data_IF_699595745301
#
_entry.id   IF_699595745301
#
_cell.length_a   1.000
_cell.length_b   1.000
_cell.length_c   1.000
_cell.angle_alpha   90.00
_cell.angle_beta   90.00
_cell.angle_gamma   90.00
#
_symmetry.space_group_name_H-M   'P 1'
#
loop_
_entity.id
_entity.type
_entity.pdbx_description
1 polymer ?
#
# COMPACT_ATOMS: atom_id res chain seq x y z
N UNK A 1 2.00 -24.69 -6.41
CA UNK A 1 2.53 -24.25 -5.14
C UNK A 1 2.93 -23.11 -6.06
N UNK A 2 2.44 -21.53 -5.87
CA UNK A 2 2.31 -20.20 -6.67
C UNK A 2 3.64 -19.67 -5.84
N UNK A 3 4.78 -19.78 -6.97
CA UNK A 3 6.38 -19.34 -5.99
C UNK A 3 6.73 -18.14 -5.53
N UNK A 4 5.50 -16.92 -6.18
CA UNK A 4 5.72 -15.47 -6.16
C UNK A 4 5.19 -15.20 -5.23
N UNK A 5 3.72 -15.51 -4.86
CA UNK A 5 2.94 -15.16 -3.55
C UNK A 5 3.54 -14.91 -2.29
N UNK A 6 3.31 -14.37 -1.13
CA UNK A 6 3.83 -14.80 -0.25
C UNK A 6 3.32 -14.77 0.83
N UNK A 7 3.64 -16.41 1.08
CA UNK A 7 3.34 -17.39 1.63
C UNK A 7 3.42 -17.03 3.53
N UNK A 8 2.34 -16.85 4.23
CA UNK A 8 2.39 -16.79 5.36
C UNK A 8 2.79 -17.86 6.30
N UNK A 9 3.09 -18.83 5.94
CA UNK A 9 3.33 -20.28 6.69
C UNK A 9 4.60 -20.75 6.25
N UNK A 10 5.09 -20.23 5.42
CA UNK A 10 6.74 -20.68 5.22
C UNK A 10 7.39 -19.92 4.07
N UNK A 11 7.12 -18.50 4.60
CA UNK A 11 8.04 -17.57 3.51
C UNK A 11 8.88 -17.41 2.63
N UNK A 12 9.64 -17.28 1.34
CA UNK A 12 10.79 -17.46 0.97
C UNK A 12 11.10 -16.06 0.60
N UNK A 13 12.32 -15.87 0.62
CA UNK A 13 13.14 -14.21 1.14
C UNK A 13 12.98 -13.62 -0.33
N UNK A 14 12.50 -14.01 -1.76
CA UNK A 14 12.25 -13.01 -2.94
C UNK A 14 10.74 -12.82 -2.88
N UNK A 15 9.94 -13.62 -2.02
CA UNK A 15 8.87 -13.26 -2.03
C UNK A 15 8.41 -12.26 -1.30
N UNK A 16 8.74 -11.86 -0.65
CA UNK A 16 8.79 -10.07 0.12
C UNK A 16 8.40 -8.88 -1.22
N UNK A 17 8.86 -9.11 -1.92
CA UNK A 17 9.08 -8.56 -3.30
C UNK A 17 8.31 -9.14 -5.02
N UNK A 18 8.74 -10.43 -4.82
CA UNK A 18 7.64 -10.87 -5.69
C UNK A 18 6.28 -10.74 -5.73
N UNK A 19 5.38 -10.50 -4.74
CA UNK A 19 4.30 -10.53 -4.64
C UNK A 19 3.31 -9.36 -5.08
N UNK A 20 4.10 -8.35 -5.13
CA UNK A 20 4.15 -6.88 -5.62
C UNK A 20 3.41 -7.12 -6.55
N UNK A 21 4.33 -7.96 -7.63
CA UNK A 21 3.82 -8.04 -9.04
C UNK A 21 2.73 -9.25 -9.39
N UNK A 22 2.06 -10.00 -8.64
CA UNK A 22 1.11 -10.85 -8.85
C UNK A 22 -0.03 -10.50 -8.38
N UNK A 23 -1.08 -10.98 -8.77
CA UNK A 23 -2.21 -10.28 -8.97
C UNK A 23 -3.02 -11.91 -9.00
N UNK A 24 -4.65 -11.53 -8.63
CA UNK A 24 -5.72 -12.50 -8.46
C UNK A 24 -6.43 -12.71 -9.22
N UNK A 25 -6.78 -11.18 -10.00
CA UNK A 25 -7.56 -11.41 -11.30
C UNK A 25 -7.07 -10.04 -12.05
N UNK A 26 -7.63 -10.01 -13.21
CA UNK A 26 -7.47 -8.81 -14.23
C UNK A 26 -8.45 -7.50 -13.65
N UNK A 27 -9.21 -7.49 -12.95
CA UNK A 27 -10.20 -6.62 -12.26
C UNK A 27 -9.01 -6.20 -11.33
N UNK A 28 -8.40 -7.44 -10.53
CA UNK A 28 -7.19 -6.54 -9.79
C UNK A 28 -6.29 -5.80 -9.96
N UNK A 29 -5.79 -6.57 -10.85
CA UNK A 29 -4.44 -5.91 -11.71
C UNK A 29 -4.91 -4.63 -12.14
N UNK A 30 -5.56 -3.92 -13.29
CA UNK A 30 -6.42 -3.08 -13.92
C UNK A 30 -6.48 -2.08 -12.85
N UNK A 31 -7.32 -2.39 -11.35
CA UNK A 31 -7.36 -1.42 -10.58
C UNK A 31 -6.17 -0.90 -9.61
N UNK A 32 -4.88 -1.80 -9.78
CA UNK A 32 -3.78 -1.35 -9.00
C UNK A 32 -3.21 -0.36 -10.21
N UNK A 33 -3.80 -0.64 -11.75
CA UNK A 33 -2.04 0.14 -12.57
C UNK A 33 -2.82 1.00 -12.75
N UNK A 34 -4.12 1.46 -12.95
CA UNK A 34 -4.77 2.85 -12.41
C UNK A 34 -4.42 3.72 -11.77
N UNK A 35 -4.67 3.19 -10.39
CA UNK A 35 -4.35 3.95 -9.08
C UNK A 35 -2.64 3.98 -9.18
N UNK A 36 -1.74 3.33 -9.51
CA UNK A 36 -0.50 3.96 -9.83
C UNK A 36 -0.26 4.72 -11.17
N UNK A 37 -0.88 4.16 -11.83
CA UNK A 37 -0.77 5.27 -12.80
C UNK A 37 -0.92 6.88 -12.54
N UNK A 38 -1.76 7.04 -11.44
CA UNK A 38 -2.40 8.44 -11.12
C UNK A 38 -1.47 9.35 -9.73
N UNK A 39 -1.85 7.79 -8.61
CA UNK A 39 -0.74 8.27 -7.68
C UNK A 39 0.56 8.54 -7.40
N UNK A 40 0.55 6.98 -8.45
CA UNK A 40 2.40 6.65 -8.88
C UNK A 40 3.42 8.40 -9.47
N UNK A 41 2.66 8.65 -10.24
CA UNK A 41 2.68 9.56 -11.42
C UNK A 41 2.63 11.15 -10.23
N UNK A 42 1.67 11.14 -9.81
CA UNK A 42 1.91 12.27 -8.82
C UNK A 42 2.96 12.63 -8.02
N UNK A 43 3.39 11.36 -7.25
CA UNK A 43 4.57 11.04 -6.57
C UNK A 43 5.79 11.29 -7.20
N UNK A 44 5.93 10.74 -8.50
CA UNK A 44 7.11 11.08 -8.89
C UNK A 44 7.26 12.54 -9.65
N UNK A 45 6.30 13.03 -10.04
CA UNK A 45 6.23 14.98 -9.94
C UNK A 45 6.57 15.20 -8.98
N UNK A 46 7.07 14.74 -7.78
CA UNK A 46 7.50 15.95 -6.66
C UNK A 46 8.84 15.03 -6.09
N UNK A 47 8.83 14.02 -6.16
CA UNK A 47 10.23 13.01 -5.58
C UNK A 47 10.95 12.42 -6.68
N UNK A 48 10.38 12.37 -8.03
CA UNK A 48 11.19 11.88 -9.06
C UNK A 48 11.22 10.44 -8.99
N UNK A 49 11.90 9.78 -10.08
CA UNK A 49 11.06 8.36 -10.73
C UNK A 49 12.41 7.38 -9.43
N UNK A 50 13.11 7.61 -8.89
CA UNK A 50 13.90 6.96 -7.79
C UNK A 50 13.07 7.25 -6.52
N UNK A 51 12.62 8.26 -6.07
CA UNK A 51 11.28 8.69 -5.25
C UNK A 51 10.40 7.50 -5.48
N UNK A 52 9.10 7.61 -6.36
CA UNK A 52 8.39 6.89 -6.59
C UNK A 52 8.59 4.93 -6.47
N UNK A 53 10.07 5.34 -6.67
CA UNK A 53 10.02 3.15 -7.27
C UNK A 53 10.50 3.31 -5.41
N UNK A 54 11.41 3.85 -4.54
CA UNK A 54 11.73 3.08 -3.65
C UNK A 54 10.69 3.21 -2.56
N UNK A 55 9.48 4.62 -2.66
CA UNK A 55 8.15 4.67 -1.85
C UNK A 55 7.61 3.38 -2.33
N UNK A 56 7.34 3.19 -3.43
CA UNK A 56 6.19 1.96 -4.08
C UNK A 56 6.94 0.50 -3.01
N UNK A 57 8.41 0.36 -2.92
CA UNK A 57 9.24 -1.11 -2.78
C UNK A 57 8.86 -0.87 -0.93
N UNK A 58 9.19 0.13 -0.50
CA UNK A 58 9.44 0.20 0.76
C UNK A 58 8.18 -0.07 1.18
N UNK A 59 6.53 0.60 1.24
CA UNK A 59 4.99 1.30 1.30
C UNK A 59 4.72 -0.62 1.58
N UNK A 60 5.31 -1.48 -0.25
CA UNK A 60 4.60 -2.99 0.10
C UNK A 60 5.48 -3.77 0.30
N UNK A 61 7.06 -3.60 0.86
CA UNK A 61 7.78 -4.65 1.64
C UNK A 61 6.56 -4.15 3.27
N UNK A 62 6.67 -3.05 3.39
CA UNK A 62 6.13 -2.70 4.99
C UNK A 62 4.91 -3.35 5.54
N UNK A 63 4.06 -3.00 4.00
CA UNK A 63 2.73 -3.42 4.35
C UNK A 63 2.48 -5.06 4.58
N UNK A 64 3.38 -5.80 3.78
CA UNK A 64 3.63 -6.84 3.92
C UNK A 64 3.91 -7.51 5.05
N UNK A 65 5.09 -7.09 5.98
CA UNK A 65 5.86 -7.46 7.17
C UNK A 65 4.37 -7.34 8.05
N UNK A 66 3.80 -6.03 7.95
CA UNK A 66 3.02 -5.82 8.81
C UNK A 66 1.53 -7.27 8.85
N UNK A 67 1.37 -7.09 7.44
CA UNK A 67 0.20 -8.08 7.34
C UNK A 67 0.31 -9.54 7.56
N UNK A 68 1.60 -9.65 7.80
CA UNK A 68 2.89 -11.54 7.52
C UNK A 68 2.63 -11.25 9.65
N UNK A 69 2.77 -10.25 10.22
CA UNK A 69 2.65 -10.36 11.83
C UNK A 69 1.21 -10.00 12.50
N UNK A 70 0.48 -9.55 11.83
CA UNK A 70 -0.74 -8.84 12.19
C UNK A 70 -2.03 -9.74 11.91
N UNK A 71 -1.68 -10.47 10.41
CA UNK A 71 -2.42 -11.65 10.16
C UNK A 71 -2.22 -13.29 10.57
N UNK A 72 -2.92 -13.95 10.69
CA UNK A 72 -2.94 -15.24 11.29
C UNK A 72 -2.69 -16.36 9.81
N UNK A 73 -1.38 -16.40 10.17
CA UNK A 73 -0.59 -17.52 8.71
C UNK A 73 -1.83 -18.83 8.14
N UNK A 74 -2.99 -19.19 8.93
CA UNK A 74 -4.26 -20.16 8.59
C UNK A 74 -5.39 -19.42 8.71
N UNK A 75 -6.28 -19.74 8.10
CA UNK A 75 -7.57 -19.16 8.18
C UNK A 75 -8.03 -20.06 7.67
N UNK A 76 -9.35 -20.93 8.61
CA UNK A 76 -10.71 -21.67 8.12
C UNK A 76 -9.66 -22.86 6.90
N UNK A 77 -8.31 -24.09 7.56
CA UNK A 77 -7.34 -24.91 7.04
C UNK A 77 -6.80 -24.03 5.87
N UNK A 78 -6.87 -23.19 5.60
CA UNK A 78 -6.30 -22.29 4.01
C UNK A 78 -5.06 -21.30 4.82
N UNK A 79 -4.12 -21.74 3.84
CA UNK A 79 -3.07 -20.58 3.69
C UNK A 79 -3.20 -19.14 3.53
N UNK A 80 -2.47 -17.83 4.27
CA UNK A 80 -2.93 -16.80 4.01
C UNK A 80 -1.58 -16.86 3.04
N UNK A 81 -2.03 -15.47 2.11
CA UNK A 81 -1.07 -15.01 0.77
C UNK A 81 -1.22 -14.00 0.90
N UNK A 82 -0.10 -13.16 0.84
CA UNK A 82 -0.38 -11.83 -0.21
C UNK A 82 0.16 -11.59 -1.54
N UNK A 83 -0.70 -11.25 -2.08
CA UNK A 83 -0.78 -10.84 -3.29
C UNK A 83 -1.41 -9.32 -4.14
N UNK A 84 -0.30 -8.93 -4.82
CA UNK A 84 -0.86 -7.85 -5.09
C UNK A 84 -0.06 -5.93 -4.39
N UNK A 85 -0.01 -5.48 -5.40
CA UNK A 85 0.91 -3.89 -5.17
C UNK A 85 0.32 -2.97 -4.17
N UNK A 86 -1.23 -3.40 -3.92
CA UNK A 86 -2.34 -2.18 -3.47
C UNK A 86 -1.85 -2.09 -2.02
N UNK A 87 -1.23 -2.95 -0.96
CA UNK A 87 -0.43 -1.81 -0.52
C UNK A 87 0.55 -1.08 -0.27
N UNK A 88 1.48 -1.32 -1.20
CA UNK A 88 2.10 0.10 -1.83
C UNK A 88 1.29 0.98 -2.45
N UNK A 89 0.92 0.74 -3.20
CA UNK A 89 -0.50 1.91 -3.42
C UNK A 89 -1.24 2.88 -2.54
N UNK A 90 -1.50 1.96 -1.54
CA UNK A 90 -2.14 3.05 0.06
C UNK A 90 -0.77 3.80 0.47
N UNK A 91 0.33 3.10 0.11
CA UNK A 91 1.54 3.85 1.10
C UNK A 91 2.09 4.26 -0.27
N UNK A 92 1.49 4.98 -1.43
CA UNK A 92 1.76 6.20 -2.62
C UNK A 92 0.16 7.24 -2.45
N UNK A 93 -0.75 6.93 -1.42
CA UNK A 93 -1.90 7.63 -1.34
C UNK A 93 -1.42 8.32 -0.34
N UNK A 94 -0.86 7.81 0.75
CA UNK A 94 -0.34 8.37 2.02
C UNK A 94 1.16 9.42 1.68
N UNK A 95 1.59 9.08 1.02
CA UNK A 95 2.76 9.90 0.31
C UNK A 95 2.29 10.93 -0.48
N UNK A 96 1.84 10.85 -1.70
CA UNK A 96 1.08 11.92 -2.06
C UNK A 96 0.33 13.29 -1.46
N UNK A 97 0.18 12.48 -0.34
CA UNK A 97 -0.54 13.71 0.31
C UNK A 97 0.07 14.58 1.35
N UNK A 98 1.67 13.56 1.93
CA UNK A 98 1.87 14.25 3.17
C UNK A 98 3.37 14.74 2.64
N UNK A 99 3.88 14.82 1.44
CA UNK A 99 4.62 15.52 0.31
C UNK A 99 3.59 16.55 0.06
N UNK A 100 3.12 16.99 0.26
CA UNK A 100 2.00 18.43 -0.10
C UNK A 100 1.72 19.12 0.88
N UNK A 101 1.65 18.58 2.10
CA UNK A 101 1.96 18.97 3.46
C UNK A 101 2.74 20.09 4.28
N UNK A 102 2.60 21.27 2.89
CA UNK A 102 3.91 22.33 3.00
C UNK A 102 2.76 23.92 3.34
N UNK A 103 3.76 25.14 3.95
CA UNK A 103 3.35 26.24 4.16
C UNK A 103 2.85 27.05 2.55
N UNK A 104 2.08 26.44 1.81
CA UNK A 104 2.09 26.82 0.59
C UNK A 104 0.76 26.65 0.24
N UNK A 105 0.00 27.56 -0.29
CA UNK A 105 -1.52 27.41 -0.42
C UNK A 105 -2.14 26.53 -1.65
N UNK A 106 -1.07 26.65 -2.21
CA UNK A 106 -1.89 25.93 -4.10
C UNK A 106 -1.22 24.67 -3.28
N UNK A 107 -0.51 24.24 -2.11
CA UNK A 107 -0.15 22.64 -2.04
C UNK A 107 -1.11 22.10 -1.13
N UNK A 108 -1.30 23.11 -0.17
CA UNK A 108 -2.43 22.91 0.30
C UNK A 108 -3.75 22.70 0.66
N UNK A 109 -4.16 23.17 -0.74
CA UNK A 109 -5.43 22.96 -1.44
C UNK A 109 -5.43 21.76 -2.21
N UNK A 110 -4.29 21.52 -2.72
CA UNK A 110 -3.91 19.93 -3.91
C UNK A 110 -3.88 18.84 -2.17
N UNK A 111 -3.20 18.96 -1.46
CA UNK A 111 -3.46 18.21 -0.33
C UNK A 111 -4.94 17.65 0.68
N UNK A 112 -5.90 18.92 0.99
CA UNK A 112 -7.19 19.13 1.22
C UNK A 112 -8.32 18.33 -0.21
N UNK A 113 -7.92 19.10 -1.86
CA UNK A 113 -8.64 17.72 -2.26
C UNK A 113 -8.43 16.58 -2.18
N UNK A 114 -7.05 15.98 -2.53
CA UNK A 114 -6.35 14.61 -2.60
C UNK A 114 -6.71 14.08 -1.38
N UNK A 115 -6.20 14.86 0.06
CA UNK A 115 -6.68 14.02 1.49
C UNK A 115 -7.90 13.77 1.46
N UNK A 116 -8.73 14.34 0.96
CA UNK A 116 -10.49 14.00 1.23
C UNK A 116 -10.32 12.44 0.43
N UNK A 117 -10.09 12.06 -1.18
CA UNK A 117 -10.12 11.02 -1.39
C UNK A 117 -9.55 9.83 -0.65
N UNK A 118 -8.03 10.11 -0.25
CA UNK A 118 -7.29 9.19 0.35
C UNK A 118 -7.58 9.06 1.70
N UNK A 119 -8.28 9.65 2.58
CA UNK A 119 -8.88 10.17 4.11
C UNK A 119 -9.79 8.43 3.79
N UNK A 120 -10.76 8.83 2.95
CA UNK A 120 -12.32 7.88 2.23
C UNK A 120 -11.69 7.00 2.19
N UNK A 121 -10.48 6.42 1.28
CA UNK A 121 -10.15 5.07 1.52
C UNK A 121 -9.81 4.57 2.46
N UNK A 122 -8.81 4.81 3.25
CA UNK A 122 -8.14 4.29 4.17
C UNK A 122 -9.18 4.33 5.29
N UNK A 123 -10.49 4.95 5.91
CA UNK A 123 -11.54 4.62 6.55
C UNK A 123 -12.29 3.87 5.91
N UNK A 124 -12.84 3.47 4.70
CA UNK A 124 -14.02 2.31 3.99
C UNK A 124 -12.79 0.97 4.36
N UNK A 125 -11.42 1.34 4.37
CA UNK A 125 -10.80 0.15 4.67
C UNK A 125 -10.42 -0.48 6.05
N UNK A 126 -10.51 0.86 6.95
CA UNK A 126 -10.55 0.21 8.55
C UNK A 126 -12.12 -0.11 8.71
N UNK A 127 -13.38 0.94 8.29
CA UNK A 127 -14.27 -0.05 8.26
C UNK A 127 -14.21 -1.54 7.84
N UNK A 128 -13.91 -1.65 6.74
CA UNK A 128 -14.29 -3.26 5.94
C UNK A 128 -13.79 -4.33 6.83
N UNK A 129 -12.37 -3.81 7.39
CA UNK A 129 -11.43 -4.89 8.00
C UNK A 129 -12.63 -5.10 9.77
N UNK A 130 -12.92 -3.95 10.05
CA UNK A 130 -13.87 -3.86 11.66
C UNK A 130 -14.93 -4.79 11.09
N UNK A 131 -15.78 -5.08 9.91
CA UNK A 131 -16.70 -5.83 9.72
C UNK A 131 -16.67 -7.14 9.46
N UNK A 132 -15.18 -7.33 9.29
CA UNK A 132 -14.43 -8.97 9.07
C UNK A 132 -14.77 -9.29 7.91
N UNK A 133 -14.24 -8.11 7.06
CA UNK A 133 -14.30 -8.59 5.36
C UNK A 133 -15.04 -9.45 4.50
N UNK A 134 -15.89 -8.87 3.80
CA UNK A 134 -16.64 -9.98 3.26
C UNK A 134 -15.74 -10.97 1.98
N UNK A 135 -15.93 -12.42 2.30
CA UNK A 135 -14.86 -13.63 1.84
C UNK A 135 -16.07 -13.60 0.60
N UNK A 136 -15.56 -12.65 -0.48
CA UNK A 136 -16.47 -13.19 -2.07
C UNK A 136 -15.06 -14.27 -2.80
N UNK A 137 -15.69 -15.23 -2.78
CA UNK A 137 -15.40 -16.49 -3.71
C UNK A 137 -13.40 -16.71 -3.55
N UNK A 138 -13.06 -17.03 -2.22
CA UNK A 138 -11.78 -17.35 -1.26
C UNK A 138 -10.69 -16.56 -1.23
N UNK A 139 -10.88 -15.54 -1.84
CA UNK A 139 -9.32 -14.98 -2.00
C UNK A 139 -9.92 -13.70 -1.12
N UNK A 140 -9.87 -13.47 -0.41
CA UNK A 140 -9.50 -12.24 1.01
C UNK A 140 -8.71 -11.13 0.50
N UNK A 141 -9.27 -10.00 0.20
CA UNK A 141 -7.96 -8.49 0.67
C UNK A 141 -7.21 -8.34 1.55
N UNK A 142 -6.44 -8.07 1.38
CA UNK A 142 -6.27 -7.84 3.28
C UNK A 142 -6.29 -6.11 3.76
N UNK A 143 -7.10 -6.11 3.94
CA UNK A 143 -7.67 -4.89 4.53
C UNK A 143 -6.41 -4.37 5.94
N UNK A 144 -5.77 -5.58 6.36
CA UNK A 144 -4.93 -4.65 7.24
C UNK A 144 -3.68 -4.40 6.35
N UNK A 145 -3.38 -5.15 5.13
CA UNK A 145 -1.98 -5.02 4.17
C UNK A 145 -2.03 -3.45 4.01
N UNK A 146 -3.39 -2.36 3.25
CA UNK A 146 -3.74 -1.44 2.97
C UNK A 146 -3.40 -0.32 3.61
N UNK A 147 -3.97 -0.24 5.31
CA UNK A 147 -3.74 0.33 6.48
C UNK A 147 -2.85 0.56 6.56
N UNK A 148 -1.96 -1.09 6.77
CA UNK A 148 0.16 -0.57 7.14
C UNK A 148 0.22 -0.04 5.90
N UNK A 149 0.07 -0.32 4.44
CA UNK A 149 1.07 0.70 3.40
C UNK A 149 0.51 1.92 3.82
N UNK A 150 -0.72 2.35 3.84
CA UNK A 150 -0.80 3.94 4.46
C UNK A 150 0.12 4.57 5.62
N UNK A 151 -0.14 3.67 6.63
CA UNK A 151 0.72 4.10 7.60
C UNK A 151 2.24 4.14 7.11
N UNK A 152 2.58 3.26 6.80
CA UNK A 152 4.39 3.14 6.07
C UNK A 152 4.63 4.35 5.46
N UNK A 153 4.02 4.68 4.43
CA UNK A 153 4.09 6.02 3.50
C UNK A 153 4.08 7.54 4.42
N UNK A 154 2.74 7.25 5.12
CA UNK A 154 3.16 8.55 6.24
C UNK A 154 4.53 8.62 7.10
N UNK A 155 5.33 7.49 7.74
CA UNK A 155 6.10 7.30 8.56
C UNK A 155 6.87 7.37 7.70
N UNK A 156 7.27 7.03 6.31
CA UNK A 156 8.73 7.19 5.23
C UNK A 156 8.73 8.62 5.16
N UNK A 157 7.59 9.42 4.79
CA UNK A 157 7.70 11.15 4.88
C UNK A 157 8.00 11.55 6.04
N UNK A 158 7.50 11.62 7.20
CA UNK A 158 7.79 11.84 8.12
C UNK A 158 9.53 11.29 8.26
N UNK A 159 10.37 10.44 8.36
CA UNK A 159 11.51 10.01 9.17
C UNK A 159 12.19 10.77 7.91
N UNK A 160 12.13 10.87 6.67
CA UNK A 160 13.07 11.39 5.37
C UNK A 160 12.86 13.10 5.87
N UNK A 161 11.60 14.10 5.97
CA UNK A 161 11.88 15.44 6.25
C UNK A 161 12.12 15.87 7.65
N UNK A 162 12.65 14.82 8.47
CA UNK A 162 13.77 15.46 9.83
C UNK A 162 15.06 15.09 8.86
N UNK A 163 15.83 14.97 7.81
CA UNK A 163 16.62 14.59 7.36
C UNK A 163 17.48 16.00 6.93
N UNK A 164 18.52 16.98 7.15
CA UNK A 164 18.82 18.60 6.55
C UNK A 164 18.94 17.62 5.29
N UNK A 165 18.64 18.63 4.30
CA UNK A 165 18.92 19.00 3.12
C UNK A 165 20.52 18.53 2.72
N UNK A 166 20.62 17.42 2.06
CA UNK A 166 22.03 17.71 1.48
C UNK A 166 22.74 18.57 1.01
#
# INVERSE_FOLDING_TARGET
MNLLHLNHYRPQWWQWVTHLFCHANFAHLSGNLFNLCVFGKMVEETEGAVGVSLAFLVCGIGAAIAAFFLTPALVHGRITVSVGASGAIFGLFAVSVATRLRWNLKQLLEAAVLGQFVVRQVLEEAKNQATGGLVLGGLAVSHVAHLAGAAVGVALVLALSKLPPA
#
